data_IF_604613134755
#
_entry.id   IF_604613134755
#
_cell.length_a   1.000
_cell.length_b   1.000
_cell.length_c   1.000
_cell.angle_alpha   90.00
_cell.angle_beta   90.00
_cell.angle_gamma   90.00
#
_symmetry.space_group_name_H-M   'P 1'
#
loop_
_entity.id
_entity.type
_entity.pdbx_description
1 polymer ?
#
# COMPACT_ATOMS: atom_id res chain seq x y z
N UNK A 1 33.05 -17.78 -22.41
CA UNK A 1 34.23 -17.80 -22.40
C UNK A 1 35.54 -18.39 -21.75
N UNK A 2 35.03 -19.63 -20.66
CA UNK A 2 36.27 -20.28 -20.28
C UNK A 2 35.87 -21.66 -19.97
N UNK A 3 35.06 -22.23 -21.30
CA UNK A 3 34.68 -23.77 -21.15
C UNK A 3 36.12 -24.85 -21.53
N UNK A 4 37.15 -24.19 -22.11
CA UNK A 4 38.11 -24.79 -22.35
C UNK A 4 38.99 -24.97 -21.08
N UNK A 5 39.04 -24.46 -19.80
CA UNK A 5 39.93 -24.85 -18.80
C UNK A 5 38.59 -26.03 -18.16
N UNK A 6 37.84 -25.78 -18.24
CA UNK A 6 36.92 -27.07 -17.42
C UNK A 6 36.72 -28.35 -18.33
N UNK A 7 36.39 -28.43 -19.45
CA UNK A 7 37.22 -29.39 -20.33
C UNK A 7 39.31 -30.07 -20.17
N UNK A 8 39.77 -28.93 -19.87
CA UNK A 8 40.86 -29.18 -19.63
C UNK A 8 41.39 -29.83 -18.56
N UNK A 9 40.41 -29.40 -17.52
CA UNK A 9 40.70 -29.97 -15.45
C UNK A 9 40.39 -30.91 -15.92
N UNK A 10 38.99 -31.59 -16.35
CA UNK A 10 38.55 -32.88 -16.45
C UNK A 10 39.28 -33.94 -17.25
N UNK A 11 40.00 -33.23 -18.70
CA UNK A 11 41.20 -33.82 -18.95
C UNK A 11 42.16 -34.66 -18.41
N UNK A 12 42.48 -33.70 -17.04
CA UNK A 12 43.77 -34.07 -16.33
C UNK A 12 43.22 -35.07 -15.01
N UNK A 13 41.50 -35.81 -14.83
CA UNK A 13 41.05 -36.03 -14.00
C UNK A 13 40.34 -34.83 -12.63
N UNK A 14 40.60 -33.75 -12.67
CA UNK A 14 40.31 -32.88 -11.50
C UNK A 14 38.96 -32.46 -11.83
N UNK A 15 38.41 -31.62 -11.16
CA UNK A 15 36.88 -31.10 -10.47
C UNK A 15 36.62 -29.94 -9.75
N UNK A 16 38.07 -28.72 -9.30
CA UNK A 16 37.84 -27.98 -8.61
C UNK A 16 37.37 -26.69 -9.27
N UNK A 17 37.42 -26.62 -10.60
CA UNK A 17 36.35 -25.84 -10.92
C UNK A 17 34.99 -26.10 -10.62
N UNK A 18 34.64 -27.20 -10.88
CA UNK A 18 33.16 -26.96 -11.12
C UNK A 18 32.79 -27.34 -9.31
N UNK A 19 33.52 -27.78 -8.63
CA UNK A 19 33.21 -27.10 -6.89
C UNK A 19 33.65 -26.05 -6.54
N UNK A 20 34.21 -25.40 -7.42
CA UNK A 20 33.95 -23.79 -7.11
C UNK A 20 32.74 -23.23 -7.49
N UNK A 21 32.16 -23.72 -8.84
CA UNK A 21 31.31 -22.84 -9.18
C UNK A 21 29.76 -23.47 -8.03
N UNK A 22 30.26 -24.80 -7.75
CA UNK A 22 28.69 -24.94 -6.70
C UNK A 22 28.84 -24.41 -5.63
N UNK A 23 29.85 -24.13 -4.87
CA UNK A 23 30.32 -23.49 -4.00
C UNK A 23 29.55 -22.00 -4.09
N UNK A 24 30.32 -21.54 -5.40
CA UNK A 24 29.90 -19.85 -5.31
C UNK A 24 28.27 -19.59 -5.15
N UNK A 25 27.50 -21.01 -5.90
CA UNK A 25 26.08 -21.07 -6.20
C UNK A 25 25.46 -20.79 -5.02
N UNK A 26 26.16 -22.04 -3.75
CA UNK A 26 25.36 -21.92 -2.98
C UNK A 26 25.58 -21.24 -2.06
N UNK A 27 26.86 -20.10 -1.76
CA UNK A 27 26.76 -18.81 -1.10
C UNK A 27 26.27 -17.78 -1.85
N UNK A 28 26.01 -17.75 -3.31
CA UNK A 28 25.01 -16.87 -3.44
C UNK A 28 23.81 -16.92 -3.27
N UNK A 29 23.09 -18.15 -3.41
CA UNK A 29 21.56 -18.28 -3.07
C UNK A 29 21.64 -17.61 -1.54
N UNK A 30 22.80 -18.53 -0.39
CA UNK A 30 22.76 -17.90 0.93
C UNK A 30 22.55 -16.81 1.23
N UNK A 31 23.36 -15.63 -0.01
CA UNK A 31 23.14 -14.41 0.44
C UNK A 31 21.93 -13.61 -0.21
N UNK A 32 21.23 -14.32 -1.23
CA UNK A 32 19.98 -13.99 -1.68
C UNK A 32 18.84 -14.02 -0.89
N UNK A 33 18.91 -15.26 -0.25
CA UNK A 33 18.05 -15.71 1.09
C UNK A 33 18.28 -14.52 2.21
N UNK A 34 19.38 -14.70 2.65
CA UNK A 34 19.55 -13.24 3.59
C UNK A 34 19.03 -12.25 2.83
N UNK A 35 19.36 -10.80 1.93
CA UNK A 35 18.71 -10.38 1.59
C UNK A 35 17.16 -10.28 1.86
N UNK A 36 16.65 -11.28 0.81
CA UNK A 36 14.78 -11.27 1.30
C UNK A 36 14.33 -11.39 2.56
N UNK A 37 14.90 -12.36 3.72
CA UNK A 37 14.76 -12.22 5.01
C UNK A 37 15.22 -10.74 5.63
N UNK A 38 16.48 -10.02 5.32
CA UNK A 38 16.24 -8.97 5.98
C UNK A 38 15.32 -7.95 5.38
N UNK A 39 15.05 -7.77 3.93
CA UNK A 39 13.51 -6.87 3.49
C UNK A 39 12.55 -6.90 4.10
N UNK A 40 12.07 -8.39 4.52
CA UNK A 40 10.81 -8.70 5.07
C UNK A 40 10.89 -8.50 6.56
N UNK A 41 11.75 -8.40 7.18
CA UNK A 41 12.20 -8.23 8.84
C UNK A 41 12.26 -6.26 8.98
N UNK A 42 12.79 -5.80 7.99
CA UNK A 42 12.71 -4.19 8.08
C UNK A 42 11.52 -3.95 7.44
N UNK A 43 10.72 -4.36 6.63
CA UNK A 43 9.55 -4.27 6.49
C UNK A 43 8.58 -4.56 7.48
N UNK A 44 8.61 -5.59 8.43
CA UNK A 44 7.44 -6.08 9.60
C UNK A 44 7.92 -4.66 10.50
N UNK A 45 9.22 -4.93 11.09
CA UNK A 45 9.44 -3.71 11.81
C UNK A 45 9.06 -2.35 11.72
N UNK A 46 9.41 -1.90 10.30
CA UNK A 46 8.34 -0.94 10.34
C UNK A 46 6.73 -0.70 10.28
N UNK A 47 6.06 -1.40 9.85
CA UNK A 47 4.79 -1.79 9.61
C UNK A 47 4.20 -1.90 11.34
N UNK A 48 5.25 -2.57 12.36
CA UNK A 48 4.72 -2.40 13.94
C UNK A 48 5.03 -1.32 13.99
N UNK A 49 6.13 -0.74 14.20
CA UNK A 49 6.09 0.93 14.32
C UNK A 49 5.29 1.91 14.00
N UNK A 50 4.33 2.00 12.83
CA UNK A 50 3.09 2.26 12.02
C UNK A 50 1.77 2.41 13.24
N UNK A 51 1.59 0.73 13.28
CA UNK A 51 0.89 1.02 14.02
C UNK A 51 0.86 1.18 15.31
N UNK A 52 2.17 0.79 16.36
CA UNK A 52 2.18 1.31 17.28
C UNK A 52 2.20 2.88 17.68
N UNK A 53 2.05 3.22 16.83
CA UNK A 53 1.96 5.12 16.32
C UNK A 53 0.64 5.37 15.97
N UNK A 54 -0.03 4.92 15.23
CA UNK A 54 -1.34 4.58 14.94
C UNK A 54 -2.33 4.91 16.00
N UNK A 55 -2.06 3.77 16.92
CA UNK A 55 -2.56 3.06 18.39
C UNK A 55 -2.74 4.36 19.49
N UNK A 56 -1.43 4.84 19.70
CA UNK A 56 -1.27 5.86 20.11
C UNK A 56 -1.83 7.40 19.91
N UNK A 57 -1.86 7.63 18.80
CA UNK A 57 -2.58 8.33 18.13
C UNK A 57 -4.56 8.41 18.66
N UNK A 58 -5.02 7.04 17.94
CA UNK A 58 -6.08 6.68 18.44
C UNK A 58 -6.43 6.73 19.85
N UNK A 59 -5.42 6.19 20.64
CA UNK A 59 -5.61 6.36 22.24
C UNK A 59 -5.87 7.82 23.03
N UNK A 60 -4.91 8.22 22.29
CA UNK A 60 -4.36 9.63 22.46
C UNK A 60 -5.70 10.97 22.57
N UNK A 61 -6.53 10.58 21.29
CA UNK A 61 -7.69 11.25 20.95
C UNK A 61 -8.96 10.76 22.07
N UNK A 62 -8.99 10.11 22.80
CA UNK A 62 -10.02 9.71 23.70
C UNK A 62 -11.33 9.44 23.05
N UNK A 63 -11.59 9.24 22.15
CA UNK A 63 -13.04 8.91 20.79
C UNK A 63 -12.73 7.70 20.19
N UNK A 64 -13.81 7.20 19.60
CA UNK A 64 -13.38 5.95 18.41
C UNK A 64 -14.12 6.69 17.28
N UNK A 65 -14.39 7.69 16.89
CA UNK A 65 -14.96 8.51 15.79
C UNK A 65 -14.17 9.99 15.58
N UNK A 66 -14.29 10.62 14.54
CA UNK A 66 -13.45 11.22 14.13
C UNK A 66 -14.54 12.32 13.06
N UNK A 67 -14.61 13.60 13.24
CA UNK A 67 -15.48 14.15 11.91
C UNK A 67 -14.41 14.67 11.04
N UNK A 68 -15.34 14.58 9.76
CA UNK A 68 -14.58 15.41 8.47
C UNK A 68 -15.12 15.60 7.63
N UNK A 69 -14.55 16.62 7.46
CA UNK A 69 -15.80 17.60 6.26
C UNK A 69 -15.24 17.28 4.74
N UNK A 70 -16.36 17.16 4.66
CA UNK A 70 -16.89 16.40 3.49
C UNK A 70 -17.21 17.69 2.04
N UNK A 71 -17.02 17.89 1.00
CA UNK A 71 -17.71 18.78 0.19
C UNK A 71 -17.10 18.64 -1.24
N UNK A 72 -18.61 18.68 -1.81
CA UNK A 72 -18.49 18.72 -3.44
C UNK A 72 -18.72 19.97 -4.04
N UNK A 73 -17.81 19.93 -5.15
CA UNK A 73 -18.14 21.55 -5.90
C UNK A 73 -18.64 21.40 -7.38
N UNK A 74 -18.79 22.00 -7.72
CA UNK A 74 -19.26 21.94 -9.96
C UNK A 74 -19.63 23.23 -10.15
N UNK A 75 -18.54 23.10 -11.16
CA UNK A 75 -18.31 23.95 -12.18
C UNK A 75 -18.89 23.66 -13.56
N UNK A 76 -19.85 24.02 -14.02
CA UNK A 76 -20.35 23.43 -15.41
C UNK A 76 -20.46 22.16 -15.40
N UNK A 77 -19.89 20.95 -16.12
CA UNK A 77 -20.15 19.80 -16.12
C UNK A 77 -18.79 19.24 -15.36
N UNK A 78 -18.01 20.35 -14.71
CA UNK A 78 -16.70 19.05 -14.52
C UNK A 78 -17.48 19.12 -12.69
N UNK A 79 -17.10 18.46 -11.90
CA UNK A 79 -17.65 18.10 -10.91
C UNK A 79 -16.38 17.58 -9.78
N UNK A 80 -16.18 18.21 -8.15
CA UNK A 80 -14.66 17.69 -7.28
C UNK A 80 -16.06 17.10 -5.96
N UNK A 81 -15.14 15.77 -5.52
CA UNK A 81 -15.42 15.20 -4.44
C UNK A 81 -14.18 15.66 -3.06
N UNK A 82 -14.58 16.23 -2.07
CA UNK A 82 -13.01 16.03 -1.10
C UNK A 82 -13.20 14.89 -0.42
N UNK A 83 -11.87 14.55 0.07
CA UNK A 83 -11.54 14.13 0.71
C UNK A 83 -10.14 14.05 1.82
N UNK A 84 -10.27 14.06 2.87
CA UNK A 84 -8.92 14.31 3.81
C UNK A 84 -8.17 13.20 4.48
N UNK A 85 -8.25 12.48 3.40
CA UNK A 85 -7.25 11.10 3.54
C UNK A 85 -6.51 10.71 1.92
N UNK A 86 -5.76 10.23 2.42
CA UNK A 86 -5.22 9.10 0.91
C UNK A 86 -6.04 7.80 0.83
N UNK A 87 -6.85 8.14 0.24
CA UNK A 87 -7.97 7.31 -0.44
C UNK A 87 -7.56 5.64 -1.71
N UNK A 88 -7.48 4.72 -1.23
CA UNK A 88 -7.60 3.37 -2.21
C UNK A 88 -8.31 4.18 -3.30
N UNK A 89 -7.79 3.95 -4.91
CA UNK A 89 -8.05 3.83 -6.09
C UNK A 89 -9.65 3.42 -6.19
N UNK A 90 -9.50 2.44 -5.37
CA UNK A 90 -11.06 1.73 -5.67
C UNK A 90 -12.11 2.45 -5.48
N UNK A 91 -11.70 3.48 -4.26
CA UNK A 91 -12.94 4.13 -3.65
C UNK A 91 -13.38 5.50 -4.68
N UNK A 92 -12.49 6.01 -5.37
CA UNK A 92 -12.51 6.89 -6.38
C UNK A 92 -13.06 5.90 -7.28
N UNK A 93 -13.03 4.94 -8.06
CA UNK A 93 -13.83 4.59 -9.14
C UNK A 93 -15.48 4.43 -8.51
N UNK A 94 -15.11 3.76 -7.59
CA UNK A 94 -16.77 3.25 -6.96
C UNK A 94 -17.46 5.16 -6.67
N UNK A 95 -16.85 5.54 -6.24
CA UNK A 95 -18.05 7.09 -6.88
C UNK A 95 -17.77 7.66 -8.04
N UNK A 96 -16.94 7.59 -9.08
CA UNK A 96 -17.25 7.68 -10.46
C UNK A 96 -18.41 7.05 -11.01
N UNK A 97 -18.23 5.69 -10.78
CA UNK A 97 -19.44 4.67 -11.06
C UNK A 97 -20.87 5.05 -10.73
N UNK A 98 -20.94 5.35 -9.19
CA UNK A 98 -22.16 5.89 -8.64
C UNK A 98 -22.72 7.33 -9.06
N UNK A 99 -21.41 7.90 -9.58
CA UNK A 99 -22.16 9.77 -9.78
C UNK A 99 -23.07 10.00 -11.04
N UNK A 100 -24.24 10.66 -10.64
CA UNK A 100 -24.76 11.41 -12.11
C UNK A 100 -24.40 12.04 -12.83
N UNK A 101 -22.84 12.80 -12.59
CA UNK A 101 -21.86 13.50 -13.38
C UNK A 101 -21.01 12.63 -14.27
N UNK A 102 -20.61 12.63 -15.57
CA UNK A 102 -19.53 12.01 -16.24
C UNK A 102 -18.22 12.86 -15.69
N UNK A 103 -18.13 14.00 -15.66
CA UNK A 103 -16.73 14.28 -15.28
C UNK A 103 -16.59 14.41 -13.69
N UNK A 104 -16.67 13.43 -12.80
CA UNK A 104 -16.44 13.53 -11.17
C UNK A 104 -15.14 13.35 -10.68
N UNK A 105 -14.65 14.04 -10.22
CA UNK A 105 -13.54 13.78 -9.48
C UNK A 105 -12.90 13.61 -7.70
N UNK A 106 -12.71 12.84 -7.81
CA UNK A 106 -11.85 12.89 -5.78
C UNK A 106 -10.58 13.48 -5.65
N UNK A 107 -10.48 14.74 -4.95
CA UNK A 107 -9.68 15.14 -4.46
C UNK A 107 -9.36 14.46 -2.94
N UNK A 108 -7.98 13.66 -2.43
CA UNK A 108 -7.62 13.79 -1.73
C UNK A 108 -6.82 14.56 -1.38
N UNK A 109 -6.87 14.86 0.04
CA UNK A 109 -5.77 15.99 0.92
C UNK A 109 -6.35 17.21 1.43
N UNK A 110 -7.79 16.77 1.22
CA UNK A 110 -8.48 18.32 1.22
C UNK A 110 -9.57 18.34 2.33
N UNK A 111 -9.30 19.33 3.07
CA UNK A 111 -9.78 19.51 4.20
C UNK A 111 -9.65 19.22 5.58
N UNK A 112 -8.32 18.60 5.31
CA UNK A 112 -7.97 18.02 6.68
C UNK A 112 -7.17 16.74 6.39
N UNK A 113 -6.23 16.03 6.79
CA UNK A 113 -5.48 15.17 6.45
C UNK A 113 -5.45 14.28 7.69
N UNK A 114 -6.26 12.71 7.32
CA UNK A 114 -5.99 11.30 8.61
C UNK A 114 -5.11 10.25 8.10
N UNK A 115 -4.14 10.34 7.61
CA UNK A 115 -3.02 9.28 6.76
C UNK A 115 -4.02 8.88 5.35
N UNK A 116 -3.85 7.05 5.51
CA UNK A 116 -4.37 6.52 4.62
C UNK A 116 -5.61 6.09 4.79
N UNK A 117 -6.40 6.07 3.78
CA UNK A 117 -7.84 5.39 3.54
C UNK A 117 -7.49 4.17 2.75
N UNK A 118 -7.92 2.91 2.85
CA UNK A 118 -7.34 1.73 2.43
C UNK A 118 -8.93 1.30 2.24
N UNK A 119 -9.18 0.98 0.99
CA UNK A 119 -10.07 0.13 0.86
C UNK A 119 -10.47 -1.07 1.64
N UNK A 120 -12.11 -1.71 2.02
CA UNK A 120 -12.59 -2.27 3.04
C UNK A 120 -11.99 -3.62 2.87
N UNK A 121 -11.78 -4.08 1.95
CA UNK A 121 -11.15 -5.20 1.26
C UNK A 121 -9.66 -5.48 1.53
N UNK A 122 -8.93 -4.18 1.42
CA UNK A 122 -7.84 -4.19 1.66
C UNK A 122 -7.02 -4.05 3.56
N UNK A 123 -8.30 -4.17 4.36
CA UNK A 123 -8.22 -4.21 5.68
C UNK A 123 -7.26 -5.63 6.37
N UNK A 124 -6.50 -5.76 6.87
CA UNK A 124 -5.50 -6.84 7.37
C UNK A 124 -4.70 -7.85 6.23
N UNK A 125 -4.08 -6.55 5.39
CA UNK A 125 -3.22 -7.03 4.37
C UNK A 125 -1.87 -7.16 4.49
N UNK A 126 -2.01 -6.17 5.65
CA UNK A 126 -0.11 -6.21 6.56
C UNK A 126 0.24 -5.11 5.54
N UNK A 127 -0.29 -4.46 4.58
CA UNK A 127 0.38 -3.51 3.73
C UNK A 127 0.83 -2.13 4.39
N UNK A 128 1.46 -1.07 4.11
CA UNK A 128 1.62 0.22 4.53
C UNK A 128 0.82 0.80 4.63
N UNK A 129 -0.44 0.73 4.00
CA UNK A 129 -1.52 1.69 4.22
C UNK A 129 -2.40 1.09 5.21
N UNK A 130 -2.49 -0.24 5.14
CA UNK A 130 -3.35 -0.73 6.42
C UNK A 130 -2.92 -0.13 7.85
N UNK A 131 -1.22 -0.15 7.74
CA UNK A 131 -0.69 0.06 9.20
C UNK A 131 -0.79 1.31 9.41
N UNK A 132 -0.83 2.50 8.68
CA UNK A 132 -1.34 3.75 8.75
C UNK A 132 -2.25 4.83 8.81
N UNK A 133 -3.33 3.49 8.74
CA UNK A 133 -4.64 3.97 8.80
C UNK A 133 -4.87 4.16 10.34
N UNK A 134 -6.20 5.15 10.34
CA UNK A 134 -6.55 5.57 11.80
C UNK A 134 -8.35 4.98 11.55
N UNK A 135 -8.53 4.50 10.54
CA UNK A 135 -10.28 4.57 10.33
C UNK A 135 -10.70 2.78 10.44
N UNK A 136 -11.85 2.57 10.55
CA UNK A 136 -11.89 1.14 11.00
C UNK A 136 -12.61 0.94 9.26
N UNK A 137 -12.81 -0.75 8.76
CA UNK A 137 -13.29 -0.60 7.35
C UNK A 137 -15.17 0.00 6.94
N UNK A 138 -15.68 -0.06 7.83
CA UNK A 138 -16.87 1.00 7.45
C UNK A 138 -16.61 2.38 7.27
N UNK A 139 -15.34 3.23 7.21
CA UNK A 139 -14.75 3.92 6.44
C UNK A 139 -15.31 3.91 5.03
N UNK A 140 -15.30 3.52 4.24
CA UNK A 140 -15.25 3.13 2.72
C UNK A 140 -17.04 3.44 2.15
N UNK A 141 -17.84 2.43 3.33
CA UNK A 141 -19.16 2.71 2.62
C UNK A 141 -20.12 3.85 3.37
N UNK A 142 -19.70 4.78 4.66
CA UNK A 142 -19.83 5.73 5.04
C UNK A 142 -19.42 6.92 4.29
N UNK A 143 -18.66 6.91 4.14
CA UNK A 143 -18.06 7.75 2.66
C UNK A 143 -18.17 7.87 1.21
N UNK A 144 -18.57 6.94 0.64
CA UNK A 144 -19.18 6.67 -0.38
C UNK A 144 -20.59 6.48 -0.63
N UNK A 145 -21.70 6.59 0.40
CA UNK A 145 -22.78 7.10 0.60
C UNK A 145 -22.97 8.68 0.86
N UNK A 146 -22.10 9.05 1.81
CA UNK A 146 -22.08 10.46 1.88
C UNK A 146 -21.93 11.43 0.43
N UNK A 147 -21.21 10.75 -0.19
CA UNK A 147 -20.80 11.29 -1.60
C UNK A 147 -21.89 11.01 -2.12
N UNK A 148 -22.49 10.33 -2.13
CA UNK A 148 -23.59 9.85 -3.07
C UNK A 148 -24.71 10.92 -2.71
N UNK A 149 -25.06 11.35 -1.56
CA UNK A 149 -26.26 12.00 -1.33
C UNK A 149 -25.61 13.22 -1.43
N UNK A 150 -24.41 13.94 -1.20
CA UNK A 150 -23.99 15.70 -1.66
C UNK A 150 -24.34 15.26 -3.26
N UNK A 151 -23.44 14.52 -3.79
CA UNK A 151 -23.78 14.52 -5.45
C UNK A 151 -25.26 15.07 -6.06
N UNK A 152 -26.25 14.01 -5.45
CA UNK A 152 -27.92 14.23 -5.51
C UNK A 152 -28.41 15.86 -5.50
N UNK A 153 -27.95 16.71 -4.52
CA UNK A 153 -27.95 17.54 -4.26
C UNK A 153 -28.03 18.58 -5.38
N UNK A 154 -26.32 18.09 -6.36
CA UNK A 154 -26.01 19.33 -6.54
C UNK A 154 -26.50 19.37 -8.22
#
# INVERSE_FOLDING_TARGET
YYSHRYLHEKSLGRSDLEKLDEENRRNLDKYLRNIHAMEKLSRLQYNIGLAKARKIENESAGESTMDLEIMALKVGDFVLVTFPAEASVQVGLNIKGKSPFKNTFVAGYTNGYIHYAPAADQFGSGTYQDHSCLLGPEWQKIYEDKVSEILKKL
#
